data_IF_207810401316
#
_entry.id   IF_207810401316
#
_cell.length_a   1.000
_cell.length_b   1.000
_cell.length_c   1.000
_cell.angle_alpha   90.00
_cell.angle_beta   90.00
_cell.angle_gamma   90.00
#
_symmetry.space_group_name_H-M   'P 1'
#
loop_
_entity.id
_entity.type
_entity.pdbx_description
1 polymer ?
#
# COMPACT_ATOMS: atom_id res chain seq x y z
N UNK A 1 -84.42 31.59 18.58
CA UNK A 1 -83.40 30.89 19.93
C UNK A 1 -82.33 30.51 19.60
N UNK A 2 -80.87 30.87 19.59
CA UNK A 2 -79.70 30.28 19.39
C UNK A 2 -79.47 29.42 20.33
N UNK A 3 -78.68 28.52 19.81
CA UNK A 3 -78.14 27.77 20.87
C UNK A 3 -77.01 27.63 21.24
N UNK A 4 -77.32 27.35 23.06
CA UNK A 4 -75.81 27.38 24.14
C UNK A 4 -74.46 26.86 24.02
N UNK A 5 -73.61 27.88 24.29
CA UNK A 5 -71.98 26.75 23.78
C UNK A 5 -71.88 25.96 24.78
N UNK A 6 -71.43 24.55 24.01
CA UNK A 6 -70.82 24.01 24.86
C UNK A 6 -69.39 24.50 25.87
N UNK A 7 -69.38 23.67 27.02
CA UNK A 7 -68.22 23.42 27.97
C UNK A 7 -67.13 22.91 27.71
N UNK A 8 -66.27 22.90 27.08
CA UNK A 8 -64.94 22.39 26.98
C UNK A 8 -64.72 22.36 28.22
N UNK A 9 -64.15 21.19 28.72
CA UNK A 9 -63.28 20.46 29.44
C UNK A 9 -62.21 20.70 29.78
N UNK A 10 -61.32 21.03 30.90
CA UNK A 10 -59.78 21.22 31.05
C UNK A 10 -58.79 20.19 30.05
N UNK A 11 -57.95 20.35 29.38
CA UNK A 11 -57.23 19.16 28.87
C UNK A 11 -56.19 18.99 30.50
N UNK A 12 -55.97 17.89 30.55
CA UNK A 12 -55.21 17.31 31.61
C UNK A 12 -53.72 17.05 31.05
N UNK A 13 -53.24 17.80 32.38
CA UNK A 13 -51.60 18.42 31.78
C UNK A 13 -50.86 17.11 31.54
N UNK A 14 -49.81 16.96 30.84
CA UNK A 14 -49.23 15.40 29.80
C UNK A 14 -47.87 15.82 30.40
N UNK A 15 -47.91 14.33 30.94
CA UNK A 15 -46.43 14.26 31.70
C UNK A 15 -45.32 14.57 31.53
N UNK A 16 -44.62 15.48 32.49
CA UNK A 16 -43.28 15.78 32.16
C UNK A 16 -42.26 14.73 31.99
N UNK A 17 -41.78 14.96 30.85
CA UNK A 17 -40.82 13.68 30.47
C UNK A 17 -39.36 14.77 31.06
N UNK A 18 -38.83 13.75 31.84
CA UNK A 18 -37.90 13.80 32.11
C UNK A 18 -36.83 14.34 31.30
N UNK A 19 -35.73 15.52 31.47
CA UNK A 19 -34.36 16.41 30.77
C UNK A 19 -33.63 15.44 31.40
N UNK A 20 -33.18 14.31 30.15
CA UNK A 20 -32.13 13.64 30.03
C UNK A 20 -30.94 14.44 30.29
N UNK A 21 -29.64 14.61 30.90
CA UNK A 21 -28.81 15.50 30.66
C UNK A 21 -27.95 15.16 29.62
N UNK A 22 -27.21 16.54 28.87
CA UNK A 22 -26.88 16.73 27.54
C UNK A 22 -25.64 16.37 27.73
N UNK A 23 -25.01 15.37 29.03
CA UNK A 23 -23.44 15.02 28.94
C UNK A 23 -23.06 14.30 28.41
N UNK A 24 -23.76 13.12 27.80
CA UNK A 24 -23.14 11.86 26.92
C UNK A 24 -23.64 11.68 25.94
N UNK A 25 -23.20 13.22 24.97
CA UNK A 25 -23.10 12.50 23.33
C UNK A 25 -21.92 13.05 23.12
N UNK A 26 -20.74 13.00 23.73
CA UNK A 26 -19.21 13.26 23.07
C UNK A 26 -18.45 12.05 23.21
N UNK A 27 -19.32 10.16 23.19
CA UNK A 27 -18.05 9.66 23.70
C UNK A 27 -18.79 8.19 21.98
N UNK A 28 -18.97 9.08 20.93
CA UNK A 28 -19.55 8.01 19.69
C UNK A 28 -18.48 8.55 18.18
N UNK A 29 -16.90 8.70 19.11
CA UNK A 29 -15.79 8.32 17.82
C UNK A 29 -14.47 7.97 18.61
N UNK A 30 -15.12 6.80 19.13
CA UNK A 30 -14.22 5.84 19.29
C UNK A 30 -13.85 4.62 18.47
N UNK A 31 -13.28 5.45 17.35
CA UNK A 31 -13.06 4.09 16.21
C UNK A 31 -11.47 3.18 16.92
N UNK A 32 -12.35 2.36 17.12
CA UNK A 32 -10.93 1.60 17.95
C UNK A 32 -10.30 0.94 17.11
N UNK A 33 -8.60 1.79 17.24
CA UNK A 33 -7.75 1.62 16.64
C UNK A 33 -6.82 0.00 17.27
N UNK A 34 -8.13 -0.47 17.40
CA UNK A 34 -7.31 -2.15 18.06
C UNK A 34 -6.45 -2.95 16.34
N UNK A 35 -5.50 -2.77 16.73
CA UNK A 35 -4.27 -3.67 15.81
C UNK A 35 -2.81 -2.91 16.03
N UNK A 36 -2.82 -1.73 16.83
CA UNK A 36 -1.41 -1.86 17.15
C UNK A 36 -1.32 -1.29 18.59
N UNK A 37 -1.45 -1.59 19.24
CA UNK A 37 -1.13 -1.00 20.49
C UNK A 37 0.42 -0.72 20.85
N UNK A 38 0.57 0.44 20.52
CA UNK A 38 1.91 1.08 20.53
C UNK A 38 2.02 1.70 22.25
N UNK A 39 2.24 0.49 23.02
CA UNK A 39 2.94 0.71 24.51
C UNK A 39 3.24 1.84 24.54
N UNK A 40 2.64 2.91 24.96
CA UNK A 40 3.45 4.35 26.10
C UNK A 40 4.24 4.66 24.91
N UNK A 41 4.16 5.19 23.54
CA UNK A 41 5.44 5.86 22.88
C UNK A 41 4.97 7.82 23.38
N UNK A 42 5.31 8.50 22.68
CA UNK A 42 5.84 9.70 22.76
C UNK A 42 4.49 10.12 21.80
N UNK A 43 3.70 11.35 22.31
CA UNK A 43 2.20 11.63 21.43
C UNK A 43 2.92 11.85 20.01
N UNK A 44 4.02 12.68 19.89
CA UNK A 44 4.19 13.13 18.24
C UNK A 44 4.21 11.47 17.59
N UNK A 45 5.63 10.40 17.90
CA UNK A 45 5.48 9.23 17.24
C UNK A 45 4.31 8.40 17.25
N UNK A 46 3.17 8.34 17.76
CA UNK A 46 1.71 8.05 17.74
C UNK A 46 0.77 8.85 16.54
N UNK A 47 1.37 9.77 16.53
CA UNK A 47 0.56 10.96 15.59
C UNK A 47 1.05 11.00 14.11
N UNK A 48 2.35 10.41 14.15
CA UNK A 48 3.43 9.70 13.13
C UNK A 48 2.94 8.78 12.49
N UNK A 49 2.90 7.87 12.94
CA UNK A 49 2.34 6.48 12.42
C UNK A 49 0.59 6.27 12.20
N UNK A 50 0.29 7.09 13.11
CA UNK A 50 -1.34 7.34 12.60
C UNK A 50 -1.63 8.26 11.06
N UNK A 51 -0.95 9.32 10.62
CA UNK A 51 -0.74 9.72 9.58
C UNK A 51 0.03 8.60 8.40
N UNK A 52 1.11 8.03 8.40
CA UNK A 52 1.77 7.39 7.31
C UNK A 52 0.86 6.29 7.46
N UNK A 53 -0.16 5.64 8.03
CA UNK A 53 -0.83 4.12 7.95
C UNK A 53 -2.11 5.45 7.33
N UNK A 54 -2.50 6.07 7.02
CA UNK A 54 -3.53 6.68 6.65
C UNK A 54 -3.66 6.29 5.04
N UNK A 55 -4.77 5.65 4.35
CA UNK A 55 -5.25 5.54 3.25
C UNK A 55 -5.07 7.04 2.20
N UNK A 56 -5.53 8.23 2.63
CA UNK A 56 -5.26 9.23 1.85
C UNK A 56 -3.94 9.60 1.80
N UNK A 57 -3.55 9.69 2.79
CA UNK A 57 -1.70 9.88 2.66
C UNK A 57 -1.09 9.28 1.58
N UNK A 58 -1.26 7.83 1.51
CA UNK A 58 -0.84 6.59 0.23
C UNK A 58 -1.05 7.31 -0.97
N UNK A 59 -2.52 7.42 -0.79
CA UNK A 59 -2.76 7.89 -2.32
C UNK A 59 -2.33 8.90 -2.84
N UNK A 60 -2.24 10.05 -1.82
CA UNK A 60 -1.46 11.42 -2.35
C UNK A 60 0.27 11.01 -2.68
N UNK A 61 0.39 10.24 -1.97
CA UNK A 61 2.30 9.89 -2.24
C UNK A 61 2.25 9.05 -3.91
N UNK A 62 1.25 7.66 -3.86
CA UNK A 62 0.75 7.19 -5.34
C UNK A 62 0.76 8.35 -6.42
N UNK A 63 -0.01 9.37 -6.35
CA UNK A 63 -0.14 10.21 -6.82
C UNK A 63 1.02 11.35 -7.61
N UNK A 64 1.79 11.39 -6.44
CA UNK A 64 2.99 12.46 -6.88
C UNK A 64 3.86 11.09 -7.47
N UNK A 65 4.06 9.96 -7.17
CA UNK A 65 5.15 9.07 -7.77
C UNK A 65 4.85 8.74 -9.57
N UNK A 66 3.53 8.39 -9.49
CA UNK A 66 2.56 8.30 -10.85
C UNK A 66 2.95 9.68 -11.75
N UNK A 67 2.60 10.76 -11.54
CA UNK A 67 3.32 12.02 -12.33
C UNK A 67 5.22 12.01 -12.28
N UNK A 68 5.67 12.04 -11.14
CA UNK A 68 7.31 11.68 -11.34
C UNK A 68 7.47 10.64 -12.83
N UNK A 69 7.01 9.47 -12.09
CA UNK A 69 7.11 8.55 -13.34
C UNK A 69 6.73 8.68 -14.80
N UNK A 70 5.90 9.15 -14.90
CA UNK A 70 5.44 10.02 -16.76
C UNK A 70 6.58 10.71 -16.72
N UNK A 71 7.28 11.86 -15.92
CA UNK A 71 8.13 12.13 -16.91
C UNK A 71 9.26 11.80 -17.00
N UNK A 72 9.75 10.76 -15.98
CA UNK A 72 10.71 10.30 -16.26
C UNK A 72 10.55 8.79 -17.44
N UNK A 73 9.51 9.05 -17.78
CA UNK A 73 9.12 7.94 -18.89
C UNK A 73 9.28 8.34 -20.48
N UNK A 74 8.90 10.26 -20.24
CA UNK A 74 8.71 11.08 -21.48
C UNK A 74 9.91 11.25 -21.25
N UNK A 75 11.03 11.99 -20.40
CA UNK A 75 12.75 12.32 -20.95
C UNK A 75 13.04 11.29 -20.81
N UNK A 76 14.22 11.19 -21.81
CA UNK A 76 15.64 9.89 -21.56
C UNK A 76 16.47 10.19 -20.85
N UNK A 77 16.33 8.87 -20.23
CA UNK A 77 17.01 8.82 -18.55
C UNK A 77 18.64 8.31 -19.50
N UNK A 78 19.42 9.14 -18.41
CA UNK A 78 21.13 8.68 -18.06
C UNK A 78 21.84 8.96 -19.28
N UNK A 79 21.33 9.65 -20.61
CA UNK A 79 22.08 10.67 -21.41
C UNK A 79 22.91 11.55 -21.04
N UNK A 80 24.05 11.63 -22.02
CA UNK A 80 25.11 12.80 -21.48
C UNK A 80 24.51 14.28 -21.59
N UNK A 81 24.78 15.05 -20.63
CA UNK A 81 24.23 16.57 -20.63
C UNK A 81 24.70 17.28 -21.98
N UNK A 82 25.49 17.04 -22.34
CA UNK A 82 25.25 17.57 -23.91
C UNK A 82 23.69 17.71 -24.65
N UNK A 83 23.64 16.21 -24.84
CA UNK A 83 22.41 15.82 -25.37
C UNK A 83 21.06 16.62 -25.31
N UNK A 84 21.26 16.96 -23.74
CA UNK A 84 19.56 17.66 -23.10
C UNK A 84 20.11 19.30 -23.44
N UNK A 85 21.31 20.11 -23.59
CA UNK A 85 21.46 21.33 -24.16
C UNK A 85 21.19 21.50 -25.19
N UNK A 86 21.37 20.26 -26.56
CA UNK A 86 21.18 20.41 -27.64
C UNK A 86 19.15 20.63 -27.81
N UNK A 87 18.55 19.33 -26.98
CA UNK A 87 17.28 19.40 -27.07
C UNK A 87 16.46 20.23 -26.42
N UNK A 88 16.80 20.84 -24.95
CA UNK A 88 15.95 21.75 -24.55
C UNK A 88 16.98 23.05 -24.27
N UNK A 89 17.92 23.25 -24.59
CA UNK A 89 18.92 24.47 -24.20
C UNK A 89 19.56 24.54 -23.23
N UNK A 90 20.32 25.83 -22.74
CA UNK A 90 21.28 25.41 -21.85
C UNK A 90 20.71 25.50 -20.42
N UNK A 91 19.65 26.62 -20.20
CA UNK A 91 18.72 26.67 -19.32
C UNK A 91 18.26 25.62 -18.62
N UNK A 92 17.41 25.20 -19.80
CA UNK A 92 16.62 24.23 -18.93
C UNK A 92 17.04 22.75 -18.52
N UNK A 93 18.50 22.59 -19.62
CA UNK A 93 19.32 21.55 -19.42
C UNK A 93 19.57 21.25 -17.60
N UNK A 94 19.97 22.87 -17.57
CA UNK A 94 20.90 23.21 -16.24
C UNK A 94 19.56 22.99 -14.91
N UNK A 95 18.34 23.91 -15.35
CA UNK A 95 17.23 23.47 -14.46
C UNK A 95 16.89 21.56 -14.36
N UNK A 96 16.17 21.02 -14.83
CA UNK A 96 15.88 19.55 -15.18
C UNK A 96 17.15 19.06 -14.56
N UNK A 97 18.55 19.06 -15.06
CA UNK A 97 19.74 18.44 -14.04
C UNK A 97 19.72 18.34 -12.81
N UNK A 98 19.43 19.71 -12.32
CA UNK A 98 19.39 20.54 -10.73
C UNK A 98 18.21 19.76 -10.40
N UNK A 99 17.10 19.69 -10.94
CA UNK A 99 15.97 18.46 -10.10
C UNK A 99 15.88 17.08 -10.64
N UNK A 100 17.21 16.67 -11.30
CA UNK A 100 16.91 15.49 -11.48
C UNK A 100 16.00 14.29 -11.86
N UNK A 101 15.57 15.38 -12.88
CA UNK A 101 14.65 15.01 -13.96
C UNK A 101 15.13 13.82 -14.78
N UNK A 102 16.58 13.63 -15.26
CA UNK A 102 17.04 13.27 -16.29
C UNK A 102 17.77 11.59 -15.66
N UNK A 103 17.16 11.84 -14.15
CA UNK A 103 17.33 10.35 -13.78
C UNK A 103 16.34 10.53 -12.50
N UNK A 104 15.39 10.04 -12.82
CA UNK A 104 14.14 10.77 -12.08
C UNK A 104 14.36 9.59 -10.95
N UNK A 105 14.24 8.01 -11.30
CA UNK A 105 14.39 7.08 -10.81
C UNK A 105 15.56 6.67 -9.62
N UNK A 106 16.50 7.43 -9.95
CA UNK A 106 17.76 7.26 -9.42
C UNK A 106 17.66 8.46 -7.77
N UNK A 107 17.27 9.63 -8.40
CA UNK A 107 17.01 10.53 -7.50
C UNK A 107 16.83 10.36 -6.03
N UNK A 108 17.49 11.10 -5.54
CA UNK A 108 17.48 10.94 -3.42
C UNK A 108 15.61 10.95 -3.08
N UNK A 109 15.32 12.56 -3.77
CA UNK A 109 13.88 12.91 -3.29
C UNK A 109 12.64 11.76 -3.80
N UNK A 110 12.71 11.04 -5.12
CA UNK A 110 12.05 9.95 -5.80
C UNK A 110 11.92 8.62 -4.62
N UNK A 111 13.63 8.47 -4.28
CA UNK A 111 13.56 6.77 -3.61
C UNK A 111 12.89 7.24 -1.95
N UNK A 112 13.32 8.53 -1.80
CA UNK A 112 12.50 9.25 -0.72
C UNK A 112 10.92 8.63 -0.50
N UNK A 113 10.75 9.15 -1.05
CA UNK A 113 9.10 9.06 -1.46
C UNK A 113 8.50 7.71 -1.60
N UNK A 114 8.87 7.45 -2.58
CA UNK A 114 9.13 5.44 -3.05
C UNK A 114 9.14 4.82 -1.60
N UNK A 115 10.09 4.67 -0.70
CA UNK A 115 10.55 4.84 0.75
C UNK A 115 9.17 4.60 1.43
N UNK A 116 8.90 5.88 1.88
CA UNK A 116 7.84 6.61 2.77
C UNK A 116 6.13 5.99 2.56
N UNK A 117 6.09 5.99 0.73
CA UNK A 117 5.07 5.02 0.12
C UNK A 117 5.11 3.71 0.65
N UNK A 118 6.33 2.68 0.38
CA UNK A 118 6.40 1.12 1.08
C UNK A 118 5.59 1.14 2.16
N UNK A 119 6.39 2.16 3.29
CA UNK A 119 5.98 2.14 4.71
C UNK A 119 4.62 2.18 5.17
N UNK A 120 4.45 3.30 4.00
CA UNK A 120 2.83 3.63 4.47
C UNK A 120 1.80 2.60 4.04
N UNK A 121 2.48 1.97 2.69
CA UNK A 121 1.39 0.92 2.67
C UNK A 121 1.46 -0.17 3.36
N UNK A 122 2.68 -1.10 3.70
CA UNK A 122 2.88 -1.73 4.89
C UNK A 122 2.24 -1.48 6.16
N UNK A 123 2.30 -0.10 6.49
CA UNK A 123 1.72 -0.34 7.58
C UNK A 123 -0.26 -0.13 7.44
N UNK A 124 -0.49 0.36 6.40
CA UNK A 124 -2.05 0.47 5.90
C UNK A 124 -2.42 -1.73 5.76
N UNK A 125 -1.52 -2.26 5.28
CA UNK A 125 -1.88 -3.65 4.88
C UNK A 125 -2.04 -4.72 6.70
N UNK A 126 -0.53 -3.90 7.22
CA UNK A 126 -0.84 -4.59 8.56
C UNK A 126 -1.91 -4.47 9.58
N UNK A 127 -2.14 -3.24 9.29
CA UNK A 127 -3.44 -2.57 10.24
C UNK A 127 -4.95 -3.21 10.01
N UNK A 128 -5.00 -3.42 8.53
CA UNK A 128 -6.24 -4.31 8.03
C UNK A 128 -6.40 -5.59 7.86
N UNK A 129 -5.52 -6.28 7.15
CA UNK A 129 -4.88 -7.51 7.11
C UNK A 129 -5.80 -8.25 8.37
N UNK A 130 -5.49 -8.03 9.72
CA UNK A 130 -6.72 -8.92 10.86
C UNK A 130 -8.09 -9.04 10.96
N UNK A 131 -8.05 -7.66 10.25
CA UNK A 131 -9.53 -7.08 10.88
C UNK A 131 -10.55 -7.76 8.96
N UNK A 132 -9.91 -7.93 8.25
CA UNK A 132 -10.28 -8.53 7.26
C UNK A 132 -10.51 -9.99 6.88
N UNK A 133 -9.19 -10.85 7.91
CA UNK A 133 -9.07 -12.18 7.83
C UNK A 133 -10.22 -12.51 9.53
N UNK A 134 -10.59 -11.74 10.32
CA UNK A 134 -11.60 -11.62 11.05
C UNK A 134 -12.65 -12.02 10.55
N UNK A 135 -13.36 -11.09 9.28
CA UNK A 135 -14.39 -10.64 8.80
C UNK A 135 -14.41 -11.82 8.09
N UNK A 136 -13.53 -12.77 7.66
CA UNK A 136 -13.77 -13.58 6.89
C UNK A 136 -14.19 -15.32 7.28
N UNK A 137 -13.48 -15.25 8.51
CA UNK A 137 -13.61 -16.00 9.92
C UNK A 137 -15.12 -15.86 10.23
N UNK A 138 -15.27 -14.79 11.23
CA UNK A 138 -16.63 -14.33 11.43
C UNK A 138 -18.20 -14.77 10.60
N UNK A 139 -18.99 -14.82 10.95
CA UNK A 139 -20.47 -15.10 10.81
C UNK A 139 -21.33 -14.30 11.82
N UNK A 140 -21.81 -13.53 11.46
CA UNK A 140 -22.97 -12.18 12.37
C UNK A 140 -23.73 -13.32 12.65
N UNK A 141 -24.08 -13.51 13.96
CA UNK A 141 -25.08 -14.55 14.45
C UNK A 141 -25.47 -14.13 15.60
N UNK A 142 -25.15 -12.89 15.75
CA UNK A 142 -25.34 -11.98 16.96
C UNK A 142 -26.53 -10.78 16.62
N UNK A 143 -27.06 -10.92 15.49
CA UNK A 143 -28.30 -10.07 15.24
C UNK A 143 -29.98 -10.42 15.89
N UNK A 144 -30.17 -9.43 16.12
CA UNK A 144 -31.75 -9.70 16.67
C UNK A 144 -32.46 -9.46 15.78
N UNK A 145 -33.92 -9.70 15.91
CA UNK A 145 -35.37 -10.20 15.05
C UNK A 145 -35.11 -8.31 14.47
N UNK A 146 -35.12 -7.23 15.17
CA UNK A 146 -35.69 -6.16 15.08
C UNK A 146 -34.57 -5.42 14.88
N UNK A 147 -33.61 -5.86 14.48
CA UNK A 147 -32.40 -5.32 13.53
C UNK A 147 -32.47 -5.94 11.83
N UNK A 148 -33.00 -7.39 11.73
CA UNK A 148 -33.46 -7.83 10.08
C UNK A 148 -34.66 -6.91 9.78
N UNK A 149 -35.21 -6.64 10.64
CA UNK A 149 -36.88 -6.25 9.97
C UNK A 149 -36.16 -4.67 9.64
N UNK A 150 -34.92 -3.63 10.05
CA UNK A 150 -34.80 -2.73 9.84
C UNK A 150 -33.38 -2.44 8.51
N UNK A 151 -33.54 -4.00 7.69
CA UNK A 151 -32.56 -3.68 6.73
C UNK A 151 -33.75 -3.29 5.42
N UNK A 152 -32.85 -2.60 4.66
CA UNK A 152 -33.51 -2.43 3.13
C UNK A 152 -33.92 -3.30 2.23
N UNK A 153 -33.52 -4.42 2.38
CA UNK A 153 -33.50 -5.84 1.41
C UNK A 153 -34.10 -6.43 2.51
N UNK A 154 -35.24 -7.05 2.57
CA UNK A 154 -35.80 -7.42 3.19
C UNK A 154 -36.70 -8.53 2.54
N UNK A 155 -37.22 -9.92 2.75
CA UNK A 155 -38.17 -10.80 2.55
C UNK A 155 -38.62 -11.03 3.72
N UNK A 156 -40.35 -11.77 3.73
CA UNK A 156 -40.72 -12.58 4.57
C UNK A 156 -41.67 -13.41 3.55
N UNK A 157 -41.64 -14.44 4.51
CA UNK A 157 -42.36 -15.64 3.69
C UNK A 157 -43.16 -16.80 4.89
N UNK A 158 -44.03 -17.38 4.45
CA UNK A 158 -44.36 -18.38 5.78
C UNK A 158 -44.30 -19.72 4.80
N UNK A 159 -43.97 -20.71 6.08
CA UNK A 159 -43.90 -21.98 5.44
C UNK A 159 -45.04 -22.78 5.91
N UNK A 160 -45.73 -23.32 5.69
CA UNK A 160 -46.51 -24.51 6.04
C UNK A 160 -45.75 -25.71 6.33
N UNK A 161 -44.43 -25.86 6.46
CA UNK A 161 -43.21 -27.02 7.10
C UNK A 161 -43.38 -27.39 8.64
N UNK A 162 -42.69 -27.87 9.30
CA UNK A 162 -42.19 -27.65 10.21
C UNK A 162 -40.57 -27.08 10.27
N UNK A 163 -40.60 -26.59 11.41
CA UNK A 163 -39.37 -25.55 11.51
C UNK A 163 -38.13 -26.39 11.12
N UNK A 164 -37.48 -27.52 11.59
CA UNK A 164 -36.46 -28.11 10.80
C UNK A 164 -36.51 -28.58 10.03
N UNK A 165 -37.80 -28.86 9.03
CA UNK A 165 -37.42 -29.01 7.21
C UNK A 165 -37.27 -28.02 6.69
N UNK A 166 -37.60 -26.89 7.42
CA UNK A 166 -37.61 -25.59 6.58
C UNK A 166 -35.77 -25.09 6.26
N UNK A 167 -35.33 -25.32 7.71
CA UNK A 167 -33.74 -24.85 8.10
C UNK A 167 -33.14 -26.29 7.19
N UNK A 168 -33.57 -27.17 7.22
CA UNK A 168 -32.88 -28.00 6.16
C UNK A 168 -32.52 -27.74 4.80
N UNK A 169 -33.92 -27.56 4.47
CA UNK A 169 -34.43 -27.26 3.07
C UNK A 169 -32.98 -25.44 2.56
N UNK A 170 -33.91 -24.74 3.40
CA UNK A 170 -32.78 -23.62 3.12
C UNK A 170 -31.11 -24.27 3.07
N UNK A 171 -30.56 -24.62 4.11
CA UNK A 171 -29.03 -24.79 3.88
C UNK A 171 -28.78 -25.69 3.47
N UNK A 172 -29.80 -26.66 2.35
CA UNK A 172 -29.23 -27.39 1.17
C UNK A 172 -29.65 -26.31 -0.03
N UNK A 173 -30.38 -25.23 -0.06
CA UNK A 173 -30.48 -24.38 -1.22
C UNK A 173 -28.94 -23.54 -0.67
N UNK A 174 -28.44 -22.94 0.29
CA UNK A 174 -27.45 -22.38 0.67
C UNK A 174 -26.15 -23.14 -0.02
N UNK A 175 -26.15 -24.42 0.13
CA UNK A 175 -24.80 -24.76 -0.14
C UNK A 175 -25.07 -25.48 -1.54
N UNK A 176 -26.30 -25.65 -2.07
CA UNK A 176 -25.67 -25.86 -3.48
C UNK A 176 -25.58 -24.66 -4.37
N UNK A 177 -25.82 -23.28 -3.88
CA UNK A 177 -25.70 -22.00 -4.45
C UNK A 177 -24.09 -21.51 -3.75
N UNK A 178 -22.87 -22.16 -3.20
CA UNK A 178 -21.79 -21.94 -2.56
C UNK A 178 -21.55 -21.33 -1.63
N UNK A 179 -23.14 -20.64 -0.30
CA UNK A 179 -22.61 -20.18 0.55
C UNK A 179 -22.36 -21.00 1.53
N UNK A 180 -21.55 -20.50 2.31
CA UNK A 180 -20.70 -20.94 3.93
C UNK A 180 -22.05 -19.96 4.41
N UNK A 181 -22.54 -21.22 5.82
CA UNK A 181 -23.49 -20.71 6.58
C UNK A 181 -23.14 -21.40 8.05
N UNK A 182 -23.67 -20.88 8.80
CA UNK A 182 -23.59 -20.92 10.24
C UNK A 182 -24.98 -21.00 10.73
N UNK A 183 -25.41 -21.82 11.59
CA UNK A 183 -26.95 -22.15 12.30
C UNK A 183 -26.81 -21.60 14.03
N UNK A 184 -27.45 -20.65 14.41
CA UNK A 184 -27.80 -20.00 15.31
C UNK A 184 -29.03 -20.67 16.23
N UNK A 185 -29.02 -21.17 17.01
CA UNK A 185 -30.71 -21.91 17.62
C UNK A 185 -30.77 -20.78 19.03
N UNK A 186 -31.85 -20.68 19.08
CA UNK A 186 -32.45 -19.36 20.38
C UNK A 186 -33.59 -19.99 20.77
N UNK A 187 -34.41 -19.19 21.49
CA UNK A 187 -35.86 -19.56 22.71
C UNK A 187 -36.58 -19.49 21.18
N UNK A 188 -36.98 -20.42 20.91
CA UNK A 188 -38.56 -20.61 20.04
C UNK A 188 -37.74 -19.80 18.33
N UNK A 189 -36.70 -19.94 18.04
CA UNK A 189 -35.82 -18.83 17.03
C UNK A 189 -34.95 -19.85 16.25
N UNK A 190 -34.38 -19.89 14.95
CA UNK A 190 -33.37 -19.96 14.41
C UNK A 190 -32.54 -19.09 13.11
N UNK A 191 -31.75 -18.42 13.56
CA UNK A 191 -30.90 -18.18 12.62
C UNK A 191 -29.39 -18.57 11.81
N UNK A 192 -29.95 -18.60 10.47
CA UNK A 192 -29.53 -18.42 9.64
C UNK A 192 -28.46 -17.59 9.12
N UNK A 193 -27.01 -17.62 9.31
CA UNK A 193 -25.69 -16.89 8.60
C UNK A 193 -25.88 -17.32 8.05
N UNK A 194 -25.62 -16.65 6.45
CA UNK A 194 -24.53 -17.57 5.12
C UNK A 194 -24.03 -16.58 5.06
N UNK A 195 -23.16 -16.42 4.12
CA UNK A 195 -22.09 -15.43 3.40
C UNK A 195 -21.13 -16.05 2.25
N UNK A 196 -21.39 -15.49 1.20
CA UNK A 196 -20.53 -15.84 0.20
C UNK A 196 -19.36 -14.49 -0.54
N UNK A 197 -18.75 -15.25 -2.01
CA UNK A 197 -18.04 -13.85 -2.27
C UNK A 197 -16.19 -13.75 -1.25
N UNK A 198 -16.15 -14.35 -0.41
CA UNK A 198 -14.97 -13.75 0.38
C UNK A 198 -13.59 -13.89 -0.45
N UNK A 199 -13.48 -14.41 -1.23
CA UNK A 199 -12.13 -13.82 -1.72
C UNK A 199 -11.87 -13.00 -2.43
N UNK A 200 -12.67 -11.55 -2.82
CA UNK A 200 -12.21 -10.55 -3.19
C UNK A 200 -11.97 -9.60 -2.17
N UNK A 201 -12.56 -10.00 -0.67
CA UNK A 201 -11.02 -9.11 0.22
C UNK A 201 -9.96 -9.86 0.09
N UNK A 202 -9.27 -11.33 -0.05
CA UNK A 202 -8.34 -11.56 -0.22
C UNK A 202 -7.64 -11.28 -1.31
N UNK A 203 -8.49 -10.60 -2.22
CA UNK A 203 -7.30 -9.75 -3.56
C UNK A 203 -6.94 -8.20 -2.83
N UNK A 204 -7.69 -7.87 -2.32
CA UNK A 204 -6.96 -6.55 -1.66
C UNK A 204 -5.68 -6.56 -1.09
N UNK A 205 -5.84 -7.87 -0.33
CA UNK A 205 -4.45 -7.76 0.58
C UNK A 205 -3.34 -8.49 -0.75
N UNK A 206 -3.41 -9.52 -1.44
CA UNK A 206 -2.63 -9.63 -2.50
C UNK A 206 -2.44 -8.76 -3.40
N UNK A 207 -3.13 -7.62 -4.30
CA UNK A 207 -2.90 -6.54 -4.58
C UNK A 207 -2.34 -5.42 -4.07
N UNK A 208 -2.46 -5.28 -2.52
CA UNK A 208 -1.20 -4.49 -1.85
C UNK A 208 -0.41 -4.81 -1.34
N UNK A 209 0.00 -6.63 -1.74
CA UNK A 209 1.14 -7.08 -1.24
C UNK A 209 2.18 -6.91 -2.31
N UNK A 210 1.65 -7.37 -3.20
CA UNK A 210 2.36 -7.16 -4.94
C UNK A 210 2.70 -5.55 -4.95
N UNK A 211 1.84 -4.74 -4.79
CA UNK A 211 2.47 -3.59 -4.82
C UNK A 211 3.31 -2.94 -3.97
N UNK A 212 3.52 -3.32 -2.47
CA UNK A 212 4.92 -3.08 -2.18
C UNK A 212 5.85 -3.38 -2.18
N UNK A 213 5.70 -4.95 -2.99
CA UNK A 213 7.02 -5.95 -3.38
C UNK A 213 7.56 -5.07 -5.11
N UNK A 214 6.38 -4.57 -5.57
CA UNK A 214 6.95 -3.85 -6.58
C UNK A 214 8.15 -2.46 -6.46
N UNK A 215 7.57 -2.11 -5.61
CA UNK A 215 8.14 -0.63 -5.21
C UNK A 215 9.46 -1.00 -4.87
N UNK A 216 9.36 -2.40 -3.65
CA UNK A 216 11.00 -2.44 -2.76
C UNK A 216 11.94 -2.74 -4.29
N UNK A 217 11.13 -3.26 -4.73
CA UNK A 217 11.92 -3.59 -6.59
C UNK A 217 12.17 -2.74 -7.01
N UNK A 218 11.65 -1.59 -7.15
CA UNK A 218 12.53 -0.05 -7.52
C UNK A 218 13.08 0.84 -6.51
N UNK A 219 12.93 0.32 -5.57
CA UNK A 219 13.55 0.67 -4.44
C UNK A 219 15.33 0.28 -4.84
N UNK A 220 15.39 -0.56 -4.80
CA UNK A 220 16.67 -1.86 -5.26
C UNK A 220 17.22 -1.40 -6.75
N UNK A 221 16.32 -1.57 -7.60
CA UNK A 221 16.45 -0.91 -8.86
C UNK A 221 17.23 0.89 -9.26
N UNK A 222 16.48 1.29 -7.98
CA UNK A 222 16.81 2.88 -7.52
C UNK A 222 18.50 3.39 -7.13
N UNK A 223 19.84 2.40 -7.54
CA UNK A 223 20.61 2.45 -6.88
C UNK A 223 20.58 2.47 -5.33
N UNK A 224 20.05 2.80 -4.10
CA UNK A 224 19.77 2.50 -3.04
C UNK A 224 21.11 1.54 -2.14
N UNK A 225 21.19 0.43 -2.99
CA UNK A 225 21.87 -0.48 -2.24
C UNK A 225 23.07 -0.11 -2.19
N UNK A 226 23.49 0.09 -2.83
CA UNK A 226 24.90 0.52 -4.22
C UNK A 226 25.28 1.95 -3.10
N UNK A 227 24.72 2.69 -3.07
CA UNK A 227 24.84 4.43 -2.05
C UNK A 227 24.59 3.86 -0.76
N UNK A 228 23.89 2.54 0.04
CA UNK A 228 24.38 2.84 1.28
C UNK A 228 25.32 2.10 1.39
N UNK A 229 25.87 0.91 0.64
CA UNK A 229 27.00 0.58 0.70
C UNK A 229 28.09 1.07 1.00
N UNK A 230 27.75 2.30 0.11
CA UNK A 230 29.59 3.13 -0.09
C UNK A 230 29.30 4.00 0.79
N UNK A 231 28.07 4.70 1.27
CA UNK A 231 27.84 5.58 2.66
C UNK A 231 28.61 4.75 3.39
N UNK A 232 28.18 2.99 3.99
CA UNK A 232 28.60 2.93 4.99
C UNK A 232 30.12 1.87 5.39
N UNK A 233 30.63 2.16 4.34
CA UNK A 233 31.92 1.21 3.59
C UNK A 233 32.94 2.30 3.88
N UNK A 234 32.56 3.84 3.55
CA UNK A 234 33.45 5.04 2.75
C UNK A 234 34.29 4.82 1.58
N UNK A 235 33.11 4.93 1.02
CA UNK A 235 33.84 3.93 -1.17
C UNK A 235 33.01 5.28 -1.08
N UNK A 236 33.62 6.16 -2.12
CA UNK A 236 33.43 7.30 -3.26
C UNK A 236 33.26 6.92 -4.47
N UNK A 237 32.61 8.10 -5.47
CA UNK A 237 32.37 7.95 -6.54
C UNK A 237 33.68 8.16 -7.30
N UNK A 238 33.84 7.49 -8.66
CA UNK A 238 34.99 8.15 -9.34
C UNK A 238 34.41 9.17 -10.51
N UNK A 239 34.80 10.51 -10.07
CA UNK A 239 33.97 11.72 -11.47
C UNK A 239 35.07 11.95 -12.36
N UNK A 240 36.13 11.01 -12.51
CA UNK A 240 37.35 10.72 -13.66
C UNK A 240 37.46 9.79 -14.46
N UNK A 241 37.01 10.09 -16.17
CA UNK A 241 37.39 8.79 -16.62
C UNK A 241 39.04 8.37 -15.95
N UNK A 242 39.58 7.09 -16.01
CA UNK A 242 40.81 6.44 -15.35
C UNK A 242 40.58 5.26 -16.44
N UNK A 243 42.03 4.64 -16.41
CA UNK A 243 42.45 3.06 -16.61
C UNK A 243 41.69 2.24 -15.74
N UNK A 244 40.96 1.20 -15.92
CA UNK A 244 40.66 0.30 -14.41
C UNK A 244 41.66 -0.19 -13.58
N UNK A 245 42.59 -0.33 -14.04
CA UNK A 245 44.42 -0.58 -13.48
C UNK A 245 44.52 0.57 -12.50
N UNK A 246 43.89 1.53 -12.63
CA UNK A 246 44.37 2.87 -11.88
C UNK A 246 43.32 3.11 -10.73
N UNK A 247 42.24 2.68 -10.61
CA UNK A 247 41.48 3.40 -10.07
C UNK A 247 41.63 2.63 -8.55
N UNK A 248 41.42 3.98 -7.47
CA UNK A 248 41.58 3.49 -5.98
C UNK A 248 40.79 2.43 -5.33
N UNK A 249 41.27 1.56 -4.83
CA UNK A 249 40.35 0.62 -3.73
C UNK A 249 39.14 1.61 -3.42
N UNK A 250 39.30 2.85 -2.84
CA UNK A 250 37.88 3.44 -2.36
C UNK A 250 36.97 3.84 -3.27
N UNK A 251 37.10 3.21 -4.52
CA UNK A 251 35.87 3.39 -5.70
C UNK A 251 35.58 1.95 -6.21
N UNK A 252 36.27 0.90 -5.38
CA UNK A 252 35.74 -0.32 -5.82
C UNK A 252 34.85 -1.01 -4.54
N UNK A 253 33.34 -1.42 -5.30
CA UNK A 253 32.61 -2.29 -4.30
C UNK A 253 32.94 -3.58 -4.25
N UNK A 254 32.41 -3.71 -3.01
CA UNK A 254 32.87 -5.09 -1.92
C UNK A 254 32.57 -6.15 -2.95
N UNK A 255 32.89 -7.46 -3.65
CA UNK A 255 32.60 -8.44 -3.92
C UNK A 255 31.10 -9.15 -3.21
N UNK A 256 30.64 -8.80 -2.59
CA UNK A 256 29.58 -8.93 -1.48
C UNK A 256 28.16 -8.13 -2.00
N UNK A 257 28.60 -7.64 -2.86
CA UNK A 257 27.39 -6.51 -3.33
C UNK A 257 26.31 -8.01 -3.99
N UNK A 258 24.93 -7.92 -3.35
CA UNK A 258 23.83 -8.11 -4.14
C UNK A 258 23.52 -7.62 -5.48
N UNK A 259 23.79 -6.81 -6.13
CA UNK A 259 23.33 -5.62 -7.39
C UNK A 259 24.60 -5.98 -8.07
N UNK A 260 24.43 -6.46 -9.56
CA UNK A 260 25.25 -6.54 -10.17
C UNK A 260 24.60 -6.60 -11.26
N UNK A 261 24.39 -4.62 -11.40
CA UNK A 261 24.09 -4.01 -12.62
C UNK A 261 25.43 -2.89 -13.04
N UNK A 262 25.94 -3.17 -14.03
CA UNK A 262 26.94 -2.39 -15.00
C UNK A 262 27.36 -2.52 -15.94
N UNK A 263 27.96 -1.65 -16.90
CA UNK A 263 28.69 -2.25 -18.17
C UNK A 263 30.13 -2.90 -17.79
N UNK A 264 30.11 -3.66 -19.22
CA UNK A 264 31.76 -4.23 -19.03
C UNK A 264 31.76 -4.24 -20.78
N UNK A 265 32.95 -3.65 -20.70
CA UNK A 265 33.37 -3.45 -21.88
C UNK A 265 34.98 -4.45 -22.21
N UNK A 266 34.74 -5.09 -23.24
CA UNK A 266 35.67 -6.02 -23.58
C UNK A 266 36.12 -6.18 -25.09
N UNK A 267 37.04 -5.90 -25.17
CA UNK A 267 37.65 -6.27 -26.57
C UNK A 267 37.12 -7.46 -27.36
N UNK A 268 37.88 -7.73 -28.04
CA UNK A 268 37.75 -9.04 -28.87
C UNK A 268 38.87 -9.46 -28.49
N UNK A 269 38.89 -11.23 -28.15
CA UNK A 269 40.20 -11.86 -27.55
C UNK A 269 40.32 -11.72 -26.08
N UNK A 270 39.52 -10.36 -25.49
CA UNK A 270 40.22 -10.20 -24.09
C UNK A 270 39.17 -10.63 -23.04
N UNK A 271 39.32 -10.40 -21.55
CA UNK A 271 38.75 -10.42 -20.72
C UNK A 271 38.25 -9.83 -20.11
N UNK A 272 37.45 -9.78 -18.84
CA UNK A 272 37.21 -8.53 -18.36
C UNK A 272 36.14 -9.68 -16.60
N UNK A 273 36.51 -9.33 -15.52
CA UNK A 273 36.11 -9.54 -14.24
C UNK A 273 35.75 -8.30 -13.69
N UNK A 274 35.07 -6.98 -13.99
CA UNK A 274 35.17 -6.18 -13.58
C UNK A 274 33.62 -5.26 -14.55
N UNK A 275 32.85 -5.03 -13.94
CA UNK A 275 31.73 -3.99 -14.33
C UNK A 275 32.07 -2.52 -13.55
N UNK A 276 31.93 -1.68 -14.67
CA UNK A 276 31.43 -0.33 -14.27
C UNK A 276 30.08 0.07 -14.24
N UNK A 277 30.20 0.65 -13.02
CA UNK A 277 28.31 0.55 -12.34
C UNK A 277 28.51 2.31 -12.43
N UNK A 278 27.43 3.12 -13.00
CA UNK A 278 27.37 4.90 -13.20
C UNK A 278 25.77 4.89 -12.78
N UNK A 279 26.80 5.63 -11.64
CA UNK A 279 25.41 6.14 -11.04
C UNK A 279 25.20 7.58 -10.63
N UNK A 280 24.96 8.47 -12.38
CA UNK A 280 24.77 9.48 -12.84
C UNK A 280 25.68 10.81 -12.19
N UNK A 281 26.22 10.82 -10.94
CA UNK A 281 27.01 11.95 -10.21
C UNK A 281 28.54 11.01 -10.64
N UNK A 282 29.05 10.03 -11.24
CA UNK A 282 29.90 9.47 -11.13
C UNK A 282 29.74 7.61 -11.35
N UNK A 283 30.93 6.80 -11.32
CA UNK A 283 30.76 5.40 -11.74
C UNK A 283 31.52 5.03 -10.46
N UNK A 284 31.49 3.28 -10.43
CA UNK A 284 32.00 2.94 -9.14
C UNK A 284 32.36 1.67 -10.04
N UNK A 285 33.46 1.54 -8.91
CA UNK A 285 33.84 -0.12 -10.13
C UNK A 285 33.16 -1.72 -8.91
N UNK A 286 33.03 -3.03 -10.28
CA UNK A 286 32.16 -4.15 -9.06
C UNK A 286 32.76 -5.04 -9.75
N UNK A 287 33.66 -5.80 -8.83
CA UNK A 287 34.05 -7.21 -9.10
C UNK A 287 33.46 -7.87 -9.19
N UNK A 288 33.81 -8.80 -10.42
CA UNK A 288 32.43 -9.71 -10.70
C UNK A 288 32.76 -10.78 -10.01
N UNK A 289 32.48 -12.46 -9.35
CA UNK A 289 32.64 -13.30 -8.95
C UNK A 289 33.23 -14.50 -10.28
N UNK A 290 33.00 -13.63 -11.33
CA UNK A 290 33.39 -14.79 -12.58
C UNK A 290 34.17 -13.69 -13.73
N UNK A 291 34.69 -14.34 -14.55
CA UNK A 291 35.55 -13.65 -15.98
C UNK A 291 34.60 -13.86 -17.05
N UNK A 292 34.51 -12.06 -17.32
CA UNK A 292 33.70 -13.24 -19.03
C UNK A 292 34.71 -12.75 -19.97
N UNK A 293 34.99 -13.79 -21.13
CA UNK A 293 35.69 -13.64 -22.09
C UNK A 293 35.10 -13.40 -23.36
N UNK A 294 35.40 -12.45 -24.15
CA UNK A 294 34.90 -12.61 -25.53
C UNK A 294 35.47 -13.08 -26.28
N UNK A 295 35.52 -14.18 -27.20
CA UNK A 295 36.01 -14.69 -28.29
C UNK A 295 36.41 -14.09 -29.63
N UNK A 296 34.82 -13.79 -29.99
CA UNK A 296 34.57 -13.23 -31.20
C UNK A 296 33.18 -12.38 -30.97
N UNK A 297 32.90 -11.00 -31.76
CA UNK A 297 32.06 -10.18 -31.29
C UNK A 297 31.17 -10.48 -33.06
N UNK A 298 30.17 -10.96 -33.22
CA UNK A 298 29.71 -10.93 -34.40
C UNK A 298 28.28 -10.12 -34.51
N UNK A 299 28.40 -9.54 -35.78
CA UNK A 299 27.02 -8.62 -36.11
C UNK A 299 26.51 -9.41 -37.25
N UNK A 300 25.38 -10.16 -37.13
CA UNK A 300 24.20 -10.52 -38.47
C UNK A 300 23.70 -9.00 -39.00
#
# INVERSE_FOLDING_TARGET
MPPRPRHRAPLKAAPRVPELPLASMSSVTNLSTSGLQLRRGSRPLRSLVELLSSMRFAISLLVVVAIASIIGTVLKQGEPLNNYIDQFGPFWAVVFHRLGLFQVYSSWWFLLIMAILVVSTTLCLVRNTPKIIADLRSFKTGVREQNLRAFHDKAEADFAQPRAAAVARIGAALRARGYAFRLREGDGQTLIAAKAGGLGRIGYILTHAAFVLICLGGLFDGDVVIRLQMALTGKHMLKTNMAIDQVPQRNILSPANPTYRGNVSIPEGSSADVAVVNLGDGSVLQPLPFTIKLKKFIVD
#
